data_IF_821774733948
#
_entry.id   IF_821774733948
#
_cell.length_a   1.000
_cell.length_b   1.000
_cell.length_c   1.000
_cell.angle_alpha   90.00
_cell.angle_beta   90.00
_cell.angle_gamma   90.00
#
_symmetry.space_group_name_H-M   'P 1'
#
loop_
_entity.id
_entity.type
_entity.pdbx_description
1 polymer ?
#
# COMPACT_ATOMS: atom_id res chain seq x y z
N UNK A 1 -102.72 -22.51 41.44
CA UNK A 1 -102.34 -22.21 42.76
C UNK A 1 -100.20 -22.57 41.91
N UNK A 2 -99.78 -21.99 42.00
CA UNK A 2 -98.30 -22.24 41.08
C UNK A 2 -97.44 -20.85 41.37
N UNK A 3 -96.44 -21.26 42.33
CA UNK A 3 -95.55 -20.19 42.26
C UNK A 3 -94.43 -20.69 41.24
N UNK A 4 -94.16 -18.95 40.74
CA UNK A 4 -92.90 -19.13 39.17
C UNK A 4 -91.59 -19.12 40.20
N UNK A 5 -90.57 -19.73 40.51
CA UNK A 5 -88.86 -19.53 40.64
C UNK A 5 -88.55 -19.00 39.47
N UNK A 6 -87.80 -17.85 39.67
CA UNK A 6 -87.12 -17.01 38.28
C UNK A 6 -85.69 -17.46 39.22
N UNK A 7 -84.97 -18.33 38.00
CA UNK A 7 -83.75 -18.50 38.08
C UNK A 7 -82.72 -17.17 37.21
N UNK A 8 -81.62 -16.71 37.81
CA UNK A 8 -80.59 -16.17 38.02
C UNK A 8 -79.45 -16.46 37.33
N UNK A 9 -79.66 -15.94 35.82
CA UNK A 9 -78.13 -16.69 34.59
C UNK A 9 -76.85 -15.69 35.00
N UNK A 10 -75.97 -15.99 35.53
CA UNK A 10 -74.82 -15.40 35.49
C UNK A 10 -73.71 -15.19 34.71
N UNK A 11 -73.51 -13.93 33.74
CA UNK A 11 -73.17 -13.86 32.54
C UNK A 11 -71.65 -13.96 33.66
N UNK A 12 -70.53 -15.06 33.20
CA UNK A 12 -69.48 -15.21 33.39
C UNK A 12 -68.63 -14.27 32.25
N UNK A 13 -67.90 -13.66 32.15
CA UNK A 13 -67.17 -12.71 31.36
C UNK A 13 -65.75 -12.95 31.11
N UNK A 14 -65.22 -14.21 30.07
CA UNK A 14 -63.95 -14.24 30.12
C UNK A 14 -63.06 -13.17 29.59
N UNK A 15 -61.94 -12.69 30.22
CA UNK A 15 -61.11 -11.91 29.85
C UNK A 15 -59.88 -12.47 29.14
N UNK A 16 -60.02 -12.30 27.53
CA UNK A 16 -58.99 -13.25 27.13
C UNK A 16 -57.73 -11.79 27.14
N UNK A 17 -56.46 -12.11 27.55
CA UNK A 17 -55.25 -11.24 28.03
C UNK A 17 -55.00 -11.54 26.68
N UNK A 18 -54.41 -10.47 25.73
CA UNK A 18 -53.58 -10.89 25.02
C UNK A 18 -52.24 -10.38 25.48
N UNK A 19 -51.66 -11.72 25.86
CA UNK A 19 -50.20 -11.56 26.03
C UNK A 19 -49.18 -10.82 24.78
N UNK A 20 -48.50 -8.87 24.48
CA UNK A 20 -48.16 -8.89 23.77
C UNK A 20 -46.47 -9.72 24.14
N UNK A 21 -46.39 -10.38 23.15
CA UNK A 21 -44.64 -10.77 23.72
C UNK A 21 -43.66 -9.49 22.59
N UNK A 22 -42.95 -9.17 23.90
CA UNK A 22 -42.17 -8.29 23.30
C UNK A 22 -41.06 -8.74 23.33
N UNK A 23 -40.45 -9.06 21.80
CA UNK A 23 -39.60 -9.53 21.29
C UNK A 23 -37.99 -8.94 21.53
N UNK A 24 -37.13 -9.22 22.31
CA UNK A 24 -35.99 -9.05 22.30
C UNK A 24 -34.95 -7.68 20.86
N UNK A 25 -35.35 -7.07 21.11
CA UNK A 25 -34.48 -5.60 20.03
C UNK A 25 -33.14 -6.48 20.09
N UNK A 26 -32.58 -6.86 19.60
CA UNK A 26 -30.75 -6.18 19.31
C UNK A 26 -30.42 -5.08 19.84
N UNK A 27 -30.04 -4.93 20.64
CA UNK A 27 -29.07 -3.52 21.15
C UNK A 27 -27.91 -3.26 20.07
N UNK A 28 -27.90 -2.99 19.58
CA UNK A 28 -26.86 -2.40 18.33
C UNK A 28 -26.06 -1.78 19.25
N UNK A 29 -24.82 -2.19 20.17
CA UNK A 29 -24.30 -1.53 20.97
C UNK A 29 -23.24 -0.61 19.90
N UNK A 30 -23.74 0.66 20.20
CA UNK A 30 -23.09 2.16 19.49
C UNK A 30 -22.15 2.44 20.58
N UNK A 31 -20.95 2.16 19.87
CA UNK A 31 -19.55 2.12 20.61
C UNK A 31 -20.00 3.78 21.13
N UNK A 32 -20.30 4.12 22.35
CA UNK A 32 -19.84 5.07 22.82
C UNK A 32 -18.64 6.22 22.41
N UNK A 33 -18.89 7.49 21.97
CA UNK A 33 -17.33 8.33 22.04
C UNK A 33 -16.82 8.16 23.22
N UNK A 34 -15.31 7.79 22.89
CA UNK A 34 -14.21 7.47 24.25
C UNK A 34 -14.18 9.28 23.91
N UNK A 35 -14.86 9.48 25.42
CA UNK A 35 -14.24 11.17 25.42
C UNK A 35 -12.79 11.30 26.07
N UNK A 36 -11.69 11.03 25.12
CA UNK A 36 -10.52 10.94 25.38
C UNK A 36 -9.82 11.29 23.52
N UNK A 37 -8.49 11.57 23.89
CA UNK A 37 -7.55 11.81 22.74
C UNK A 37 -7.13 10.59 22.28
N UNK A 38 -7.64 10.11 20.68
CA UNK A 38 -7.50 9.04 20.03
C UNK A 38 -6.25 8.51 19.32
N UNK A 39 -5.83 7.42 19.24
CA UNK A 39 -4.24 6.85 19.08
C UNK A 39 -4.27 5.95 17.56
N UNK A 40 -3.40 6.39 16.80
CA UNK A 40 -3.06 6.35 15.88
C UNK A 40 -1.81 5.98 15.63
N UNK A 41 -1.40 4.18 15.79
CA UNK A 41 0.20 4.03 15.40
C UNK A 41 0.53 3.61 13.83
N UNK A 42 1.33 4.26 13.24
CA UNK A 42 1.55 4.15 12.10
C UNK A 42 3.66 3.48 11.54
N UNK A 43 3.29 2.46 11.46
CA UNK A 43 4.53 1.47 10.66
C UNK A 43 5.34 1.48 9.66
N UNK A 44 6.28 2.78 9.29
CA UNK A 44 6.75 3.00 7.96
C UNK A 44 7.80 1.84 7.79
N UNK A 45 7.76 1.45 6.32
CA UNK A 45 9.11 0.21 6.14
C UNK A 45 10.16 0.85 5.47
N UNK A 46 10.07 2.33 4.88
CA UNK A 46 10.76 2.96 4.93
C UNK A 46 11.91 4.16 6.10
N UNK A 47 12.65 5.05 5.53
CA UNK A 47 13.69 5.70 6.53
C UNK A 47 12.78 7.00 6.60
N UNK A 48 13.20 7.33 7.87
CA UNK A 48 12.65 8.84 8.76
C UNK A 48 13.53 9.68 7.61
N UNK A 49 13.49 10.29 6.46
CA UNK A 49 14.14 11.12 5.48
C UNK A 49 13.16 12.32 4.86
N UNK A 50 13.52 13.17 4.10
CA UNK A 50 12.82 14.06 3.27
C UNK A 50 11.52 12.98 2.71
N UNK A 51 11.65 12.30 1.91
CA UNK A 51 11.23 11.26 1.46
C UNK A 51 10.16 10.47 2.11
N UNK A 52 9.95 10.28 2.86
CA UNK A 52 9.56 9.31 4.30
C UNK A 52 8.63 10.77 4.47
N UNK A 53 8.99 11.88 5.18
CA UNK A 53 8.65 12.87 5.91
C UNK A 53 7.41 13.41 4.60
N UNK A 54 7.38 13.72 3.55
CA UNK A 54 6.29 14.01 2.43
C UNK A 54 5.18 13.39 2.72
N UNK A 55 5.24 11.70 2.86
CA UNK A 55 4.13 10.91 3.01
C UNK A 55 3.92 10.84 4.07
N UNK A 56 4.57 11.25 5.30
CA UNK A 56 3.74 11.31 6.89
C UNK A 56 2.97 12.34 6.79
N UNK A 57 3.79 13.85 5.73
CA UNK A 57 2.89 14.70 6.05
C UNK A 57 1.76 14.65 5.25
N UNK A 58 1.33 13.74 4.11
CA UNK A 58 0.21 13.88 3.38
C UNK A 58 -0.64 12.90 3.83
N UNK A 59 -0.40 11.90 4.98
CA UNK A 59 -1.31 11.34 6.01
C UNK A 59 -1.67 12.32 6.81
N UNK A 60 -0.73 13.72 7.58
CA UNK A 60 -1.32 14.16 8.65
C UNK A 60 -2.08 15.34 8.39
N UNK A 61 -1.74 15.66 6.65
CA UNK A 61 -2.83 16.77 6.11
C UNK A 61 -3.95 16.44 5.57
N UNK A 62 -4.12 15.03 5.21
CA UNK A 62 -5.52 14.03 4.93
C UNK A 62 -6.35 13.85 6.48
N UNK A 63 -6.22 13.74 7.83
CA UNK A 63 -6.10 14.14 8.77
C UNK A 63 -6.86 15.16 8.99
N UNK A 64 -5.65 16.22 8.86
CA UNK A 64 -6.39 17.61 9.46
C UNK A 64 -7.38 17.91 8.75
N UNK A 65 -7.32 17.47 6.98
CA UNK A 65 -8.84 18.09 6.43
C UNK A 65 -10.22 17.40 7.22
N UNK A 66 -9.73 16.49 8.12
CA UNK A 66 -11.19 15.48 8.19
C UNK A 66 -11.08 15.87 10.03
N UNK A 67 -10.61 17.15 10.39
CA UNK A 67 -10.70 17.21 11.43
C UNK A 67 -10.15 16.61 12.59
N UNK A 68 -8.89 15.80 12.55
CA UNK A 68 -8.06 14.91 13.56
C UNK A 68 -6.47 15.60 13.55
N UNK A 69 -6.10 16.10 14.51
CA UNK A 69 -4.88 16.91 15.01
C UNK A 69 -4.23 16.07 15.67
N UNK A 70 -3.04 16.12 15.21
CA UNK A 70 -1.97 15.65 16.47
C UNK A 70 -1.87 16.24 17.45
N UNK A 71 -1.86 15.83 18.69
CA UNK A 71 -1.44 16.68 19.95
C UNK A 71 -2.80 17.37 20.54
N UNK A 72 -4.03 17.33 19.48
CA UNK A 72 -5.17 18.11 19.88
C UNK A 72 -6.33 16.51 20.57
N UNK A 73 -6.86 16.02 19.36
CA UNK A 73 -8.00 15.06 19.51
C UNK A 73 -7.15 13.85 18.90
N UNK A 74 -6.03 13.45 18.51
CA UNK A 74 -5.60 12.66 18.02
C UNK A 74 -4.72 12.58 18.60
N UNK A 75 -3.84 11.57 18.99
CA UNK A 75 -1.87 11.43 19.17
C UNK A 75 -1.54 10.35 17.83
N UNK A 76 -0.81 10.65 17.34
CA UNK A 76 0.13 9.85 15.85
C UNK A 76 0.97 9.15 16.68
N UNK A 77 1.86 7.91 16.97
CA UNK A 77 2.86 7.45 17.39
C UNK A 77 3.42 6.70 16.13
N UNK A 78 4.84 6.94 15.40
CA UNK A 78 5.35 7.09 14.12
C UNK A 78 6.61 5.88 14.59
N UNK A 79 6.74 4.81 13.60
CA UNK A 79 7.75 3.72 13.92
C UNK A 79 8.51 4.02 12.61
N UNK A 80 9.91 3.92 12.70
CA UNK A 80 10.45 4.28 10.93
C UNK A 80 11.30 3.01 10.97
N UNK A 81 11.57 1.98 10.01
CA UNK A 81 11.92 0.85 9.95
C UNK A 81 13.49 0.84 9.46
N UNK A 82 13.67 2.07 8.09
CA UNK A 82 14.38 2.23 7.71
C UNK A 82 14.90 0.83 6.78
N UNK A 83 13.93 -0.61 6.11
CA UNK A 83 14.54 -1.36 5.68
C UNK A 83 15.34 -2.55 6.51
N UNK A 84 15.44 -2.12 7.89
CA UNK A 84 16.20 -3.40 9.15
C UNK A 84 14.84 -4.46 8.98
N UNK A 85 15.04 -5.77 8.55
CA UNK A 85 14.39 -6.89 9.05
C UNK A 85 13.86 -6.78 10.63
N UNK A 86 14.89 -6.59 11.69
CA UNK A 86 14.73 -6.88 12.72
C UNK A 86 13.97 -5.75 13.66
N UNK A 87 14.00 -4.41 12.92
CA UNK A 87 13.20 -3.75 13.56
C UNK A 87 11.53 -3.58 13.44
N UNK A 88 11.24 -4.56 12.47
CA UNK A 88 9.43 -5.14 11.93
C UNK A 88 8.84 -5.36 13.36
N UNK A 89 9.56 -6.65 14.11
CA UNK A 89 8.78 -7.09 15.14
C UNK A 89 8.95 -6.11 15.85
N UNK A 90 9.90 -6.00 16.70
CA UNK A 90 9.78 -4.87 17.61
C UNK A 90 9.10 -3.38 17.43
N UNK A 91 9.20 -2.81 16.56
CA UNK A 91 8.35 -1.85 16.38
C UNK A 91 6.67 -2.22 16.37
N UNK A 92 6.59 -2.97 15.45
CA UNK A 92 4.87 -3.61 15.72
C UNK A 92 4.40 -3.76 17.70
N UNK A 93 5.70 -4.44 18.33
CA UNK A 93 5.39 -4.79 19.57
C UNK A 93 5.14 -3.71 20.29
N UNK A 94 6.21 -2.66 19.84
CA UNK A 94 5.96 -1.25 20.58
C UNK A 94 4.70 -0.63 20.23
N UNK A 95 4.00 -0.40 19.25
CA UNK A 95 2.77 -0.07 18.75
C UNK A 95 1.90 -0.78 18.98
N UNK A 96 1.71 -1.47 19.27
CA UNK A 96 0.89 -2.62 19.91
C UNK A 96 0.48 -2.14 21.35
N UNK A 97 1.51 -2.15 22.17
CA UNK A 97 1.56 -1.82 23.68
C UNK A 97 0.75 -0.41 24.05
N UNK A 98 0.54 0.81 22.90
CA UNK A 98 0.11 1.46 22.94
C UNK A 98 -1.29 1.52 22.96
N UNK A 99 -1.55 0.64 22.60
CA UNK A 99 -3.27 0.25 22.73
C UNK A 99 -3.80 1.39 21.80
N UNK A 100 -3.46 1.13 20.48
CA UNK A 100 -3.91 2.25 18.96
C UNK A 100 -5.16 1.87 19.22
N UNK A 101 -6.07 2.68 18.48
CA UNK A 101 -7.52 2.41 17.89
C UNK A 101 -7.07 1.51 16.53
N UNK A 102 -6.35 2.24 15.60
CA UNK A 102 -6.15 2.26 14.09
C UNK A 102 -4.55 1.68 14.19
N UNK A 103 -4.03 1.38 13.34
CA UNK A 103 -3.17 1.10 12.93
C UNK A 103 -3.06 1.26 11.24
N UNK A 104 -2.15 2.04 10.96
CA UNK A 104 -1.13 2.15 8.92
C UNK A 104 -0.35 1.76 8.90
N UNK A 105 -0.07 0.55 7.89
CA UNK A 105 0.87 0.25 7.50
C UNK A 105 1.45 0.60 6.50
N UNK A 106 2.70 0.83 6.11
CA UNK A 106 3.31 1.39 4.82
C UNK A 106 4.02 -0.21 4.18
N UNK A 107 3.83 -0.24 3.07
CA UNK A 107 4.50 -1.92 2.46
C UNK A 107 4.36 -3.07 2.96
N UNK A 108 4.35 -4.23 1.95
CA UNK A 108 3.91 -5.54 2.43
C UNK A 108 4.65 -6.00 3.83
N UNK A 109 5.99 -5.76 4.45
CA UNK A 109 6.55 -6.17 5.22
C UNK A 109 6.30 -5.41 6.71
N UNK A 110 5.79 -4.47 6.42
CA UNK A 110 4.90 -3.91 7.67
C UNK A 110 3.68 -4.14 7.74
N UNK A 111 2.85 -4.34 6.78
CA UNK A 111 1.56 -5.51 6.89
C UNK A 111 1.55 -6.98 7.64
N UNK A 112 2.63 -7.35 7.11
CA UNK A 112 2.85 -8.79 7.61
C UNK A 112 3.31 -8.56 9.07
N UNK A 113 3.71 -7.60 9.31
CA UNK A 113 4.65 -7.65 10.79
C UNK A 113 3.24 -7.36 11.81
N UNK A 114 2.13 -6.98 11.72
CA UNK A 114 1.07 -6.29 11.80
C UNK A 114 0.13 -7.10 12.19
N UNK A 115 -0.34 -7.75 11.00
CA UNK A 115 -1.29 -9.06 10.82
C UNK A 115 -0.35 -10.46 11.36
N UNK A 116 0.62 -10.40 11.91
CA UNK A 116 0.84 -11.81 12.49
C UNK A 116 0.64 -11.06 14.46
N UNK A 117 0.81 -9.99 14.59
CA UNK A 117 0.55 -9.58 16.12
C UNK A 117 -0.69 -9.07 16.64
N UNK A 118 -1.58 -8.67 15.90
CA UNK A 118 -2.99 -8.66 15.93
C UNK A 118 -3.73 -8.86 15.21
N UNK A 119 -4.89 -9.71 15.51
CA UNK A 119 -6.19 -9.91 13.94
C UNK A 119 -7.14 -9.23 14.82
N UNK A 120 -7.04 -8.13 15.81
CA UNK A 120 -8.20 -7.54 16.58
C UNK A 120 -8.39 -5.85 16.08
N UNK A 121 -7.15 -5.32 16.14
CA UNK A 121 -6.65 -3.65 15.71
C UNK A 121 -7.27 -3.60 14.43
N UNK A 122 -7.46 -2.67 13.85
CA UNK A 122 -7.81 -2.23 12.49
C UNK A 122 -6.79 -2.07 12.04
N UNK A 123 -6.09 -2.20 10.90
CA UNK A 123 -5.04 -2.13 10.27
C UNK A 123 -5.58 -1.74 8.65
N UNK A 124 -4.77 -0.02 8.56
CA UNK A 124 -5.04 0.56 7.16
C UNK A 124 -3.57 -0.02 6.37
N UNK A 125 -3.50 -0.86 5.47
CA UNK A 125 -2.38 -0.63 4.60
C UNK A 125 -2.22 0.21 3.30
N UNK A 126 -0.82 0.54 3.47
CA UNK A 126 -0.91 1.68 2.37
C UNK A 126 0.65 0.96 1.48
N UNK A 127 0.42 1.41 0.24
CA UNK A 127 1.00 1.03 -0.78
C UNK A 127 1.49 -0.34 -0.52
N UNK A 128 0.45 -1.88 -0.66
CA UNK A 128 1.03 -3.10 -0.88
C UNK A 128 0.55 -3.42 -2.11
N UNK A 129 1.24 -4.66 -2.82
CA UNK A 129 1.36 -5.23 -3.63
C UNK A 129 0.56 -6.41 -3.15
N UNK A 130 -0.15 -7.16 -4.22
CA UNK A 130 -1.37 -8.03 -4.08
C UNK A 130 -1.41 -8.35 -2.69
N UNK A 131 -1.84 -7.55 -2.20
CA UNK A 131 -2.40 -8.14 -0.80
C UNK A 131 -3.70 -9.13 -0.64
N UNK A 132 -4.17 -10.22 -1.63
CA UNK A 132 -4.94 -11.34 -1.68
C UNK A 132 -3.66 -12.41 -1.84
N UNK A 133 -2.90 -12.21 -2.77
CA UNK A 133 -1.93 -13.28 -2.96
C UNK A 133 -0.85 -13.22 -1.84
N UNK A 134 -0.62 -12.43 -0.86
CA UNK A 134 -0.22 -12.41 -0.05
C UNK A 134 -1.09 -12.64 1.57
N UNK A 135 -2.01 -12.86 0.97
CA UNK A 135 -2.75 -13.41 2.37
C UNK A 135 -3.18 -12.29 3.39
N UNK A 136 -3.33 -11.48 3.16
CA UNK A 136 -3.76 -10.22 3.91
C UNK A 136 -5.21 -9.71 4.11
N UNK A 137 -5.63 -10.08 2.90
CA UNK A 137 -7.27 -10.08 2.74
C UNK A 137 -7.94 -11.14 2.27
N UNK A 138 -9.22 -11.83 2.03
CA UNK A 138 -9.63 -12.38 1.04
C UNK A 138 -10.16 -12.17 0.25
N UNK A 139 -10.40 -11.21 -0.21
CA UNK A 139 -10.83 -11.12 -1.92
C UNK A 139 -10.25 -8.57 -1.84
N UNK A 140 -10.19 -8.33 -2.84
CA UNK A 140 -10.38 -6.73 -3.05
C UNK A 140 -11.38 -5.85 -2.29
N UNK A 141 -12.53 -6.85 -3.19
CA UNK A 141 -14.07 -6.22 -2.29
C UNK A 141 -14.54 -6.15 -1.34
N UNK A 142 -14.12 -6.85 -0.54
CA UNK A 142 -14.59 -7.88 0.48
C UNK A 142 -12.79 -8.50 1.45
N UNK A 143 -12.52 -7.33 1.97
CA UNK A 143 -10.74 -7.79 2.74
C UNK A 143 -11.51 -9.00 3.84
N UNK A 144 -12.31 -9.01 4.60
CA UNK A 144 -12.46 -9.72 5.69
C UNK A 144 -11.83 -9.02 7.03
N UNK A 145 -11.86 -9.61 7.97
CA UNK A 145 -11.21 -9.50 9.22
C UNK A 145 -10.60 -7.80 9.09
N UNK A 146 -9.77 -7.64 10.12
CA UNK A 146 -9.49 -6.13 10.41
C UNK A 146 -8.52 -5.68 9.99
N UNK A 147 -8.38 -5.62 8.17
CA UNK A 147 -7.35 -5.51 7.26
C UNK A 147 -8.22 -4.27 6.31
N UNK A 148 -7.35 -3.62 5.96
CA UNK A 148 -8.06 -2.72 4.54
C UNK A 148 -7.30 -1.78 4.10
N UNK A 149 -7.79 -1.16 3.51
CA UNK A 149 -6.34 -0.04 2.67
C UNK A 149 -5.87 0.18 1.00
N UNK A 150 -5.10 0.32 0.49
CA UNK A 150 -4.78 0.62 -0.66
C UNK A 150 -3.83 0.20 -1.35
N UNK A 151 -3.74 -0.89 -2.33
CA UNK A 151 -2.61 -1.01 -3.57
C UNK A 151 -1.60 -0.49 -3.60
N UNK A 152 -0.60 -0.31 -4.14
CA UNK A 152 0.23 0.28 -5.30
C UNK A 152 0.34 0.53 -6.79
N UNK A 153 -0.10 -1.06 -6.91
CA UNK A 153 -0.36 -1.55 -8.68
C UNK A 153 -1.10 -2.79 -8.84
N UNK A 154 -1.59 -3.17 -10.13
CA UNK A 154 -1.56 -4.21 -10.70
C UNK A 154 -0.43 -4.93 -10.98
N UNK A 155 -0.52 -6.61 -11.00
CA UNK A 155 1.02 -6.87 -11.10
C UNK A 155 1.43 -6.58 -12.52
N UNK A 156 0.04 -7.07 -13.31
CA UNK A 156 0.31 -6.44 -14.94
C UNK A 156 0.91 -5.66 -14.85
N UNK A 157 1.01 -4.48 -14.41
CA UNK A 157 1.41 -3.37 -14.57
C UNK A 157 3.11 -3.13 -14.90
N UNK A 158 3.95 -4.50 -14.14
CA UNK A 158 5.35 -5.13 -14.13
C UNK A 158 6.00 -5.04 -16.12
N UNK A 159 4.50 -5.48 -16.82
CA UNK A 159 4.70 -5.80 -17.73
C UNK A 159 5.37 -4.21 -19.24
N UNK A 160 4.38 -3.77 -18.13
CA UNK A 160 4.57 -1.65 -18.74
C UNK A 160 5.56 -1.35 -18.64
N UNK A 161 6.45 -1.56 -17.84
CA UNK A 161 7.66 -0.94 -17.17
C UNK A 161 9.00 -1.48 -18.01
N UNK A 162 8.54 -3.03 -18.43
CA UNK A 162 9.48 -3.11 -19.83
C UNK A 162 9.10 -2.67 -20.90
N UNK A 163 7.87 -2.69 -21.58
CA UNK A 163 7.49 -1.71 -22.93
C UNK A 163 8.26 -0.56 -22.40
N UNK A 164 8.15 0.17 -21.52
CA UNK A 164 8.93 1.81 -21.35
C UNK A 164 10.29 1.56 -21.47
N UNK A 165 10.92 0.52 -20.60
CA UNK A 165 12.59 0.82 -21.19
C UNK A 165 12.66 0.49 -22.49
N UNK A 166 12.20 -0.21 -23.23
CA UNK A 166 12.33 -0.79 -24.87
C UNK A 166 12.04 0.18 -25.59
N UNK A 167 11.05 0.87 -25.09
CA UNK A 167 10.35 2.79 -25.96
C UNK A 167 11.77 3.65 -25.58
N UNK A 168 11.73 3.95 -24.06
CA UNK A 168 13.30 4.59 -24.16
C UNK A 168 14.13 4.39 -24.63
N UNK A 169 14.55 3.23 -24.41
CA UNK A 169 16.10 2.60 -25.23
C UNK A 169 16.01 1.28 -25.94
N UNK A 170 15.59 1.55 -27.57
CA UNK A 170 15.24 0.99 -28.40
C UNK A 170 16.62 -0.07 -28.20
N UNK A 171 17.27 -0.11 -28.38
CA UNK A 171 18.68 -1.00 -27.90
C UNK A 171 18.89 -1.81 -27.18
N UNK A 172 17.90 -1.66 -26.19
CA UNK A 172 18.13 -2.75 -24.81
C UNK A 172 17.51 -3.87 -25.27
N UNK A 173 18.63 -5.06 -24.65
CA UNK A 173 18.33 -6.11 -25.01
C UNK A 173 18.07 -7.55 -23.80
N UNK A 174 18.87 -6.93 -23.05
CA UNK A 174 18.80 -7.41 -21.82
C UNK A 174 19.20 -6.90 -20.45
N UNK A 175 17.84 -7.35 -19.49
CA UNK A 175 17.22 -6.75 -18.59
C UNK A 175 17.57 -7.51 -17.61
N UNK A 176 18.20 -6.45 -16.25
CA UNK A 176 17.82 -7.41 -15.17
C UNK A 176 16.59 -6.65 -14.18
N UNK A 177 15.47 -7.31 -13.60
CA UNK A 177 15.00 -7.04 -12.89
C UNK A 177 15.76 -6.95 -11.19
N UNK A 178 15.47 -5.83 -10.58
CA UNK A 178 16.35 -6.06 -9.23
C UNK A 178 15.46 -5.40 -8.12
N UNK A 179 15.69 -6.60 -7.54
CA UNK A 179 14.69 -6.72 -5.77
C UNK A 179 15.44 -7.26 -4.67
N UNK A 180 14.82 -6.83 -3.68
CA UNK A 180 14.71 -8.22 -2.40
C UNK A 180 14.37 -8.94 -2.38
N UNK A 181 14.41 -9.95 -1.91
CA UNK A 181 13.35 -11.57 -1.99
C UNK A 181 12.55 -11.17 -0.41
N UNK A 182 13.36 -10.13 0.44
CA UNK A 182 12.90 -10.53 1.78
C UNK A 182 11.55 -9.46 2.02
N UNK A 183 12.18 -8.22 1.47
CA UNK A 183 11.20 -7.20 0.57
C UNK A 183 10.00 -7.15 -0.39
N UNK A 184 10.19 -7.93 -0.95
CA UNK A 184 9.53 -8.41 -2.04
C UNK A 184 9.05 -9.49 -2.13
N UNK A 185 8.05 -10.03 -1.67
CA UNK A 185 7.30 -11.72 -1.61
C UNK A 185 6.31 -11.76 -3.12
N UNK A 186 5.78 -10.73 -3.32
CA UNK A 186 5.49 -10.58 -4.74
C UNK A 186 6.00 -10.62 -5.45
N UNK A 187 7.57 -10.84 -5.73
CA UNK A 187 8.52 -10.38 -7.17
C UNK A 187 8.54 -11.42 -7.77
N UNK A 188 8.43 -12.54 -7.41
CA UNK A 188 7.77 -13.75 -8.66
C UNK A 188 6.89 -13.69 -9.41
N UNK A 189 5.54 -13.38 -8.73
CA UNK A 189 4.47 -12.50 -9.63
C UNK A 189 4.74 -11.70 -10.89
N UNK A 190 5.44 -10.53 -10.41
CA UNK A 190 5.55 -9.57 -11.03
C UNK A 190 6.66 -10.13 -12.23
N UNK A 191 7.71 -10.82 -11.77
CA UNK A 191 8.70 -11.52 -13.16
C UNK A 191 7.72 -12.35 -13.89
N UNK A 192 6.53 -12.95 -13.72
CA UNK A 192 5.98 -13.46 -14.94
C UNK A 192 5.07 -12.66 -15.63
N UNK A 193 5.12 -11.58 -15.14
CA UNK A 193 4.21 -10.75 -16.03
C UNK A 193 5.46 -9.75 -16.66
N UNK A 194 6.65 -9.72 -16.56
CA UNK A 194 7.34 -8.82 -17.13
C UNK A 194 8.32 -9.85 -17.89
N UNK A 195 8.40 -11.04 -17.95
CA UNK A 195 8.59 -12.37 -18.89
C UNK A 195 8.05 -12.41 -20.01
N UNK A 196 6.47 -12.67 -19.50
CA UNK A 196 5.32 -12.89 -20.97
C UNK A 196 5.44 -11.63 -21.63
N UNK A 197 5.77 -10.26 -21.24
CA UNK A 197 6.18 -8.55 -22.00
C UNK A 197 7.38 -9.28 -22.71
N UNK A 198 8.51 -9.62 -22.26
CA UNK A 198 9.78 -9.57 -22.47
C UNK A 198 9.56 -10.71 -23.89
N UNK A 199 8.63 -11.68 -24.51
CA UNK A 199 8.67 -12.59 -25.28
C UNK A 199 8.19 -11.78 -26.75
N UNK A 200 7.64 -10.78 -26.40
CA UNK A 200 7.18 -9.78 -27.23
C UNK A 200 7.76 -8.72 -27.72
N UNK A 201 9.03 -8.27 -27.06
CA UNK A 201 9.44 -7.10 -26.97
C UNK A 201 11.00 -7.52 -27.70
N UNK A 202 11.57 -9.40 -27.81
CA UNK A 202 12.65 -9.68 -27.97
C UNK A 202 13.40 -9.17 -26.73
N UNK A 203 13.15 -9.26 -25.71
CA UNK A 203 14.18 -8.98 -24.78
C UNK A 203 13.99 -9.98 -24.18
N UNK A 204 15.33 -10.24 -22.90
CA UNK A 204 15.75 -11.31 -22.30
C UNK A 204 15.89 -10.73 -21.05
N UNK A 205 15.22 -11.18 -20.36
CA UNK A 205 15.15 -10.77 -18.57
C UNK A 205 15.62 -11.89 -18.06
N UNK A 206 16.02 -11.32 -16.87
CA UNK A 206 16.65 -12.01 -15.35
C UNK A 206 16.20 -11.51 -14.41
N UNK A 207 16.21 -12.43 -13.51
CA UNK A 207 15.85 -12.03 -11.82
C UNK A 207 16.85 -11.50 -11.50
N UNK A 208 16.90 -10.74 -10.50
CA UNK A 208 18.94 -10.02 -10.22
C UNK A 208 18.10 -9.67 -8.86
N UNK A 209 18.03 -10.77 -7.99
CA UNK A 209 17.92 -10.46 -6.25
C UNK A 209 19.05 -9.98 -5.17
N UNK A 210 18.76 -8.94 -4.75
CA UNK A 210 20.20 -8.11 -3.95
C UNK A 210 19.45 -8.11 -2.31
N UNK A 211 20.64 -8.56 -1.80
CA UNK A 211 20.17 -7.86 0.16
C UNK A 211 20.65 -6.63 0.52
N UNK A 212 21.64 -6.02 -0.20
CA UNK A 212 22.86 -4.88 0.26
C UNK A 212 23.55 -4.23 -0.83
N UNK A 213 24.41 -3.23 -0.77
CA UNK A 213 24.61 -2.45 -1.78
C UNK A 213 25.79 -2.92 -2.14
N UNK A 214 26.29 -3.89 -2.12
CA UNK A 214 27.54 -4.59 -2.65
C UNK A 214 27.04 -5.57 -3.64
N UNK A 215 25.59 -6.02 -3.34
CA UNK A 215 25.20 -7.30 -4.71
C UNK A 215 24.76 -6.12 -5.38
N UNK A 216 23.97 -5.25 -5.30
CA UNK A 216 23.57 -4.24 -6.26
C UNK A 216 24.41 -3.75 -7.16
N UNK A 217 25.98 -3.40 -6.53
CA UNK A 217 26.67 -3.04 -7.64
C UNK A 217 27.03 -4.27 -8.31
N UNK A 218 27.41 -5.47 -7.53
CA UNK A 218 27.80 -6.58 -8.27
C UNK A 218 27.00 -7.16 -9.62
N UNK A 219 25.54 -6.93 -9.08
CA UNK A 219 24.63 -7.03 -10.58
C UNK A 219 24.96 -5.95 -11.52
N UNK A 220 24.54 -4.51 -11.30
CA UNK A 220 24.85 -3.81 -11.91
C UNK A 220 26.42 -3.38 -13.00
N UNK A 221 27.38 -4.07 -12.41
CA UNK A 221 28.53 -4.37 -12.91
C UNK A 221 28.62 -5.13 -13.84
N UNK A 222 28.62 -6.35 -13.32
CA UNK A 222 28.13 -7.16 -14.13
C UNK A 222 27.33 -7.51 -15.58
N UNK A 223 26.50 -6.45 -15.83
CA UNK A 223 25.09 -6.37 -16.85
C UNK A 223 25.67 -5.27 -17.29
N UNK A 224 26.66 -4.23 -17.19
CA UNK A 224 27.89 -2.73 -17.81
C UNK A 224 28.35 -3.63 -18.94
N UNK A 225 28.81 -5.02 -18.26
CA UNK A 225 29.71 -5.77 -19.21
C UNK A 225 29.19 -6.47 -20.35
N UNK A 226 27.67 -6.43 -20.22
CA UNK A 226 26.70 -6.97 -21.37
C UNK A 226 26.73 -5.88 -22.34
N UNK A 227 26.28 -6.31 -23.63
CA UNK A 227 26.04 -5.03 -24.67
C UNK A 227 24.69 -4.89 -24.04
N UNK A 228 23.97 -3.82 -24.41
CA UNK A 228 22.94 -3.31 -24.75
C UNK A 228 21.61 -4.03 -23.00
N UNK A 229 22.77 -3.70 -22.23
CA UNK A 229 21.87 -3.81 -20.71
C UNK A 229 20.67 -2.62 -20.43
N UNK A 230 19.66 -2.91 -19.34
CA UNK A 230 18.96 -2.33 -18.78
C UNK A 230 18.48 -2.83 -17.66
N UNK A 231 18.03 -2.12 -16.67
CA UNK A 231 17.69 -2.27 -15.34
C UNK A 231 16.05 -1.86 -14.94
N UNK A 232 15.54 -2.82 -14.91
CA UNK A 232 13.85 -2.09 -14.39
C UNK A 232 14.31 -2.65 -12.37
N UNK A 233 13.57 -1.90 -11.55
CA UNK A 233 14.10 -2.05 -10.18
C UNK A 233 12.35 -2.07 -9.79
N UNK A 234 12.12 -3.39 -9.33
CA UNK A 234 10.76 -3.36 -8.57
C UNK A 234 10.25 -2.52 -7.46
N UNK A 235 9.02 -1.81 -6.92
CA UNK A 235 8.71 -1.41 -6.17
C UNK A 235 8.80 -2.00 -4.93
N UNK A 236 9.92 -1.56 -3.78
CA UNK A 236 9.50 -2.14 -2.99
C UNK A 236 10.24 -1.30 -1.57
N UNK A 237 10.65 -1.62 -0.59
CA UNK A 237 10.77 -1.10 0.59
C UNK A 237 12.73 -0.78 0.52
N UNK A 238 13.39 -1.43 0.35
CA UNK A 238 15.07 -2.17 -0.07
C UNK A 238 14.83 -1.10 -1.12
N UNK A 239 14.40 -1.41 -2.20
CA UNK A 239 14.49 -0.54 -2.82
C UNK A 239 14.99 1.44 -3.03
N UNK A 240 13.58 1.88 -2.49
CA UNK A 240 13.44 2.83 -1.45
C UNK A 240 14.64 3.58 -0.87
N UNK A 241 14.86 2.76 0.15
CA UNK A 241 16.12 2.80 1.11
C UNK A 241 17.54 2.51 0.59
N UNK A 242 17.65 1.97 -0.53
CA UNK A 242 18.65 2.12 -1.31
C UNK A 242 19.06 2.87 -2.32
N UNK A 243 17.78 3.91 -2.63
CA UNK A 243 17.86 4.51 -3.57
C UNK A 243 19.01 5.22 -4.12
N UNK A 244 19.55 6.37 -3.52
CA UNK A 244 20.51 6.82 -3.82
C UNK A 244 21.69 5.98 -4.17
N UNK A 245 22.23 4.73 -4.13
CA UNK A 245 23.13 3.58 -4.24
C UNK A 245 23.04 3.59 -5.88
N UNK A 246 21.35 2.68 -5.96
CA UNK A 246 20.97 2.52 -7.13
C UNK A 246 21.16 3.36 -8.22
N UNK A 247 21.12 4.58 -8.06
CA UNK A 247 20.83 5.76 -9.23
C UNK A 247 22.38 6.20 -9.48
N UNK A 248 23.11 6.12 -8.77
CA UNK A 248 24.66 6.23 -8.61
C UNK A 248 25.37 5.30 -9.28
N UNK A 249 24.95 3.78 -9.01
CA UNK A 249 25.56 2.85 -9.95
C UNK A 249 25.03 2.91 -10.96
N UNK A 250 23.65 3.39 -11.27
CA UNK A 250 23.22 3.04 -12.73
C UNK A 250 23.60 4.10 -13.37
N UNK A 251 24.40 5.78 -13.18
CA UNK A 251 24.52 6.47 -13.35
C UNK A 251 26.26 6.06 -13.88
N UNK A 252 26.94 5.47 -13.23
CA UNK A 252 28.21 5.32 -13.25
C UNK A 252 28.60 3.91 -14.09
N UNK A 253 27.33 3.10 -14.67
CA UNK A 253 27.62 2.16 -15.15
C UNK A 253 27.04 2.16 -16.32
N UNK A 254 26.13 3.25 -16.53
CA UNK A 254 25.28 3.92 -18.03
C UNK A 254 24.39 3.03 -18.01
N UNK A 255 23.72 2.20 -17.22
CA UNK A 255 22.42 1.31 -17.18
C UNK A 255 21.56 2.68 -17.50
N UNK A 256 20.76 2.49 -18.62
CA UNK A 256 18.70 2.90 -18.65
C UNK A 256 18.32 1.99 -17.59
N UNK A 257 17.52 2.61 -16.86
CA UNK A 257 16.82 2.18 -15.77
C UNK A 257 15.44 2.91 -15.57
N UNK A 258 14.39 2.01 -15.87
CA UNK A 258 13.07 2.21 -14.90
C UNK A 258 12.54 2.07 -13.85
N UNK A 259 12.44 2.98 -13.07
CA UNK A 259 11.92 3.18 -11.49
C UNK A 259 10.06 3.34 -11.09
N UNK A 260 10.10 3.01 -9.84
CA UNK A 260 8.40 3.91 -9.50
C UNK A 260 8.48 5.29 -9.36
N UNK A 261 9.87 5.57 -8.81
CA UNK A 261 9.33 7.08 -8.43
C UNK A 261 10.90 8.36 -7.98
N UNK A 262 12.00 7.20 -8.63
CA UNK A 262 13.08 8.04 -8.56
C UNK A 262 13.96 9.04 -9.36
N UNK A 263 12.88 9.68 -10.44
CA UNK A 263 13.12 10.23 -11.31
C UNK A 263 14.02 11.71 -10.93
N UNK A 264 12.77 12.17 -9.83
CA UNK A 264 13.53 13.76 -9.51
C UNK A 264 14.48 13.12 -8.65
N UNK A 265 15.33 12.58 -8.47
CA UNK A 265 16.71 12.14 -7.63
C UNK A 265 17.77 11.77 -8.54
N UNK A 266 17.76 11.93 -9.95
CA UNK A 266 18.36 11.16 -10.77
C UNK A 266 18.15 10.37 -12.11
N UNK A 267 16.67 9.54 -11.25
CA UNK A 267 16.64 8.32 -11.80
C UNK A 267 16.62 8.59 -13.72
N UNK A 268 16.38 7.66 -14.78
CA UNK A 268 16.38 8.26 -16.17
C UNK A 268 14.97 8.33 -16.07
N UNK A 269 13.92 7.15 -15.85
CA UNK A 269 12.88 7.37 -16.10
C UNK A 269 11.49 6.58 -14.96
N UNK A 270 10.68 6.68 -14.18
CA UNK A 270 9.86 6.38 -13.76
C UNK A 270 7.93 6.49 -14.22
N UNK A 271 7.42 5.31 -13.66
CA UNK A 271 5.96 5.16 -14.26
C UNK A 271 5.26 4.69 -12.92
N UNK A 272 4.87 5.08 -12.16
CA UNK A 272 3.57 4.95 -10.81
C UNK A 272 2.85 5.62 -10.44
N UNK A 273 2.90 5.60 -9.31
CA UNK A 273 1.70 6.58 -8.42
C UNK A 273 2.08 7.51 -8.06
N UNK A 274 1.31 8.79 -7.46
CA UNK A 274 1.81 9.72 -6.51
C UNK A 274 1.93 8.74 -5.03
N UNK A 275 2.71 8.95 -4.02
CA UNK A 275 2.64 7.42 -3.40
C UNK A 275 2.05 8.77 -1.56
N UNK A 276 2.32 10.15 -2.25
CA UNK A 276 1.53 11.05 -0.84
C UNK A 276 -0.02 10.93 -1.25
N UNK A 277 -0.60 10.63 -2.71
CA UNK A 277 -1.93 10.26 -2.60
C UNK A 277 -2.69 9.41 -1.82
N UNK A 278 -1.87 8.16 -1.70
CA UNK A 278 -2.02 6.96 -0.99
C UNK A 278 -2.47 7.16 0.89
N UNK A 279 -1.55 8.01 0.84
CA UNK A 279 -1.58 8.39 2.33
C UNK A 279 -2.43 9.35 2.76
N UNK A 280 -2.92 10.36 1.91
CA UNK A 280 -3.91 11.26 1.99
C UNK A 280 -5.01 10.54 1.76
N UNK A 281 -5.38 9.51 1.06
CA UNK A 281 -6.70 8.79 0.54
C UNK A 281 -6.39 7.61 2.02
N UNK A 282 -5.86 7.49 2.61
CA UNK A 282 -5.56 6.58 3.96
C UNK A 282 -6.21 7.29 4.91
N UNK A 283 -6.06 8.47 5.00
CA UNK A 283 -6.74 9.19 6.24
C UNK A 283 -8.48 9.27 5.96
N UNK A 284 -8.75 8.86 4.93
CA UNK A 284 -10.65 8.53 4.90
C UNK A 284 -11.00 7.40 5.68
N UNK A 285 -10.21 6.50 5.36
CA UNK A 285 -10.11 4.89 6.15
C UNK A 285 -10.02 4.98 7.49
N UNK A 286 -9.30 6.00 7.83
CA UNK A 286 -8.42 5.91 9.39
C UNK A 286 -9.86 6.65 9.95
N UNK A 287 -10.06 7.94 9.44
CA UNK A 287 -11.45 8.67 9.81
C UNK A 287 -12.55 7.68 10.23
N UNK A 288 -12.78 7.04 8.76
CA UNK A 288 -13.96 6.28 9.18
C UNK A 288 -13.81 4.84 10.48
N UNK A 289 -13.10 4.65 10.46
CA UNK A 289 -12.52 3.56 11.61
C UNK A 289 -12.51 3.87 13.13
N UNK A 290 -11.82 5.17 13.00
CA UNK A 290 -12.09 5.91 14.56
C UNK A 290 -13.39 6.26 15.15
N UNK A 291 -14.05 6.34 13.63
CA UNK A 291 -16.03 6.82 13.93
C UNK A 291 -15.88 5.52 14.21
N UNK A 292 -15.83 4.44 14.36
CA UNK A 292 -16.66 3.02 14.95
C UNK A 292 -16.70 2.15 13.49
N UNK A 293 -16.61 2.51 12.20
CA UNK A 293 -16.76 1.45 10.97
C UNK A 293 -15.74 0.55 11.22
N UNK A 294 -16.00 -0.74 10.87
CA UNK A 294 -15.24 -1.97 10.66
C UNK A 294 -14.56 -1.83 9.37
N UNK A 295 -12.97 -2.16 9.49
CA UNK A 295 -12.26 -2.46 8.26
C UNK A 295 -13.02 -3.18 7.08
N UNK A 296 -13.69 -4.64 7.52
CA UNK A 296 -14.20 -5.54 6.60
C UNK A 296 -15.11 -4.74 5.76
N UNK A 297 -15.81 -3.49 5.86
CA UNK A 297 -16.33 -2.74 5.18
C UNK A 297 -16.37 -2.34 3.89
N UNK A 298 -14.73 -1.65 3.73
CA UNK A 298 -14.21 -0.84 2.81
C UNK A 298 -13.34 -1.64 2.67
N UNK A 299 -13.54 -1.61 0.52
CA UNK A 299 -12.75 -2.76 -0.15
C UNK A 299 -11.34 -2.38 -0.16
N UNK A 300 -9.97 -2.65 -0.48
CA UNK A 300 -8.97 -2.55 -0.61
C UNK A 300 -8.95 -1.83 -2.32
N UNK A 301 -8.80 -0.82 -2.17
CA UNK A 301 -8.69 0.11 -3.28
C UNK A 301 -7.17 -0.20 -4.32
N UNK A 302 -7.32 -0.22 -5.31
CA UNK A 302 -6.53 0.44 -6.45
C UNK A 302 -5.79 1.53 -6.66
N UNK A 303 -5.07 2.07 -7.14
CA UNK A 303 -4.38 3.37 -7.64
C UNK A 303 -5.47 3.96 -9.18
N UNK A 304 -5.94 5.12 -9.30
CA UNK A 304 -6.68 5.34 -10.58
C UNK A 304 -5.40 6.18 -11.25
N UNK A 305 -4.71 6.61 -10.97
CA UNK A 305 -3.75 7.37 -11.94
C UNK A 305 -2.24 6.90 -11.40
N UNK A 306 -1.97 7.37 -12.81
CA UNK A 306 -0.07 6.61 -12.90
C UNK A 306 0.44 8.21 -13.82
N UNK A 307 1.73 8.52 -13.06
CA UNK A 307 2.65 9.49 -13.56
C UNK A 307 3.63 9.17 -14.44
N UNK A 308 3.53 9.22 -15.47
CA UNK A 308 4.97 9.12 -16.33
C UNK A 308 6.34 9.99 -15.82
N UNK A 309 7.05 10.16 -15.32
CA UNK A 309 7.60 11.06 -15.35
C UNK A 309 9.22 10.57 -16.13
N UNK A 310 10.03 11.31 -16.62
CA UNK A 310 11.34 11.57 -17.57
C UNK A 310 12.34 12.22 -17.35
N UNK A 311 13.48 12.11 -16.72
CA UNK A 311 14.75 13.50 -16.81
C UNK A 311 15.81 12.83 -18.10
N UNK A 312 15.48 14.16 -18.47
CA UNK A 312 16.19 14.86 -19.71
C UNK A 312 17.87 14.79 -19.68
N UNK A 313 17.97 15.45 -18.45
CA UNK A 313 19.22 15.40 -17.85
C UNK A 313 20.34 14.63 -17.99
N UNK A 314 19.45 13.35 -17.28
CA UNK A 314 20.10 11.58 -17.17
C UNK A 314 19.91 10.79 -18.26
N UNK A 315 18.49 11.62 -19.22
CA UNK A 315 18.86 10.69 -20.61
C UNK A 315 19.93 11.12 -21.69
N UNK A 316 20.22 12.29 -21.49
CA UNK A 316 21.38 12.97 -22.18
C UNK A 316 22.86 12.66 -21.43
N UNK A 317 23.00 12.15 -20.23
CA UNK A 317 23.87 12.17 -19.53
C UNK A 317 24.87 10.54 -20.09
N UNK A 318 23.36 9.67 -20.27
CA UNK A 318 23.18 8.19 -21.17
C UNK A 318 23.14 8.05 -22.31
N UNK A 319 23.54 9.77 -23.23
CA UNK A 319 23.44 9.32 -24.42
C UNK A 319 22.48 9.18 -25.27
N UNK A 320 20.91 9.13 -24.59
CA UNK A 320 19.66 8.28 -24.77
C UNK A 320 19.17 9.63 -25.40
N UNK A 321 18.36 9.23 -26.75
CA UNK A 321 17.47 10.27 -27.69
C UNK A 321 16.08 10.35 -26.99
N UNK A 322 15.47 10.96 -26.61
CA UNK A 322 14.00 10.37 -26.24
C UNK A 322 13.19 10.54 -27.12
N UNK A 323 12.33 9.72 -27.57
CA UNK A 323 11.81 10.08 -28.56
C UNK A 323 10.14 11.01 -28.37
N UNK A 324 9.92 11.98 -29.35
CA UNK A 324 8.79 12.91 -29.46
C UNK A 324 7.69 12.30 -29.36
N UNK A 325 7.25 10.95 -29.44
CA UNK A 325 6.06 10.53 -29.23
C UNK A 325 6.22 9.85 -27.28
N UNK A 326 7.47 9.87 -26.93
CA UNK A 326 7.52 9.15 -25.40
C UNK A 326 7.35 10.65 -24.29
N UNK A 327 7.90 11.69 -24.79
CA UNK A 327 7.23 13.13 -24.32
C UNK A 327 6.25 13.47 -24.41
N UNK A 328 5.87 13.14 -25.30
CA UNK A 328 4.37 13.58 -25.65
C UNK A 328 3.35 12.58 -24.98
N UNK A 329 3.79 11.78 -24.06
CA UNK A 329 2.95 11.13 -22.93
C UNK A 329 3.61 11.16 -21.63
N UNK A 330 4.27 11.73 -21.56
CA UNK A 330 4.67 12.16 -20.14
C UNK A 330 4.24 13.19 -19.24
N UNK A 331 3.84 12.74 -18.28
CA UNK A 331 3.13 14.05 -17.18
C UNK A 331 4.08 15.37 -16.71
N UNK A 332 5.31 14.50 -16.71
CA UNK A 332 6.53 15.66 -16.27
C UNK A 332 8.02 15.20 -16.89
N UNK A 333 8.62 16.43 -17.35
CA UNK A 333 9.70 16.25 -18.33
C UNK A 333 10.90 16.93 -16.96
N UNK A 334 11.77 16.41 -16.84
CA UNK A 334 12.46 17.01 -15.39
C UNK A 334 13.77 17.05 -16.77
N UNK A 335 13.83 18.81 -16.97
CA UNK A 335 15.02 19.51 -17.87
C UNK A 335 16.75 19.84 -17.46
#
# INVERSE_FOLDING_TARGET
>A
MGQRHIGRTTQRAIFAGIAVALAPRPLVAQAQPRDGMRRLGVLMGGSDDPVGQTRAAALVQGLGALNWHDGGNLRIDWRWVGGDPVLYERYTAELIALDPEVLVAWGSPSGAALRRQTSTIPIVLVNVTDPVGQGFVESLARPGGNITGFTDYDPPMAGKWLGMLTQITPAVARVAVLFNPTTAPFAGLMLRFIEKAAQSLAVTVRAAPCRDDAEIEAIMAGLAREERGGLLVLPENFAIVHRDAIITLAARYRLPAVYRFFTAIGGLMSYGIDPADLFRRAASYVDSILKGAKPADFPIQNPTKFELVINLKTAQALSITVAPSLLALADEVIE
#
